data_IF_823842925954
#
_entry.id   IF_823842925954
#
_cell.length_a   1.000
_cell.length_b   1.000
_cell.length_c   1.000
_cell.angle_alpha   90.00
_cell.angle_beta   90.00
_cell.angle_gamma   90.00
#
_symmetry.space_group_name_H-M   'P 1'
#
loop_
_entity.id
_entity.type
_entity.pdbx_description
1 polymer ?
#
# COMPACT_ATOMS: atom_id res chain seq x y z
N UNK A 1 -6.77 5.98 -5.17
CA UNK A 1 -6.78 4.78 -4.35
C UNK A 1 -7.79 4.73 -2.97
N UNK A 2 -7.64 5.65 -2.36
CA UNK A 2 -8.42 5.76 -0.98
C UNK A 2 -9.98 6.00 -1.59
N UNK A 3 -10.03 6.59 -2.60
CA UNK A 3 -12.14 6.72 -2.71
C UNK A 3 -12.20 5.54 -3.16
N UNK A 4 -11.32 4.32 -3.85
CA UNK A 4 -12.41 2.93 -3.74
C UNK A 4 -11.94 1.87 -3.20
N UNK A 5 -11.38 2.30 -1.98
CA UNK A 5 -11.16 1.85 -0.67
C UNK A 5 -12.55 1.85 -0.10
N UNK A 6 -13.04 3.14 0.01
CA UNK A 6 -13.87 3.34 0.58
C UNK A 6 -15.43 3.16 0.06
N UNK A 7 -15.16 3.08 -1.14
CA UNK A 7 -16.53 2.19 -2.05
C UNK A 7 -16.50 1.03 -1.74
N UNK A 8 -15.44 0.04 -1.62
CA UNK A 8 -15.26 -1.25 -1.53
C UNK A 8 -15.54 -1.84 0.10
N UNK A 9 -15.41 -0.82 0.88
CA UNK A 9 -15.59 -1.23 2.37
C UNK A 9 -16.64 -1.20 2.56
N UNK A 10 -17.92 -1.18 1.69
CA UNK A 10 -19.44 -0.50 1.99
C UNK A 10 -20.49 -1.96 1.77
N UNK A 11 -21.40 -2.25 2.74
CA UNK A 11 -22.24 -3.02 2.55
C UNK A 11 -22.97 -3.46 1.11
N UNK A 12 -22.49 -4.69 0.54
CA UNK A 12 -23.06 -4.45 -0.76
C UNK A 12 -22.15 -4.00 -1.75
N UNK A 13 -20.94 -3.77 -1.77
CA UNK A 13 -20.14 -3.53 -2.73
C UNK A 13 -19.61 -5.15 -3.39
N UNK A 14 -19.73 -5.76 -4.73
CA UNK A 14 -19.63 -6.72 -5.11
C UNK A 14 -18.12 -6.68 -5.65
N UNK A 15 -17.06 -5.84 -6.08
CA UNK A 15 -16.37 -5.73 -6.38
C UNK A 15 -15.32 -4.44 -5.88
N UNK A 16 -14.11 -4.57 -5.86
CA UNK A 16 -13.35 -3.62 -6.16
C UNK A 16 -12.38 -2.95 -7.24
N UNK A 17 -12.70 -2.20 -7.85
CA UNK A 17 -12.07 -1.23 -8.66
C UNK A 17 -10.99 -0.01 -8.08
N UNK A 18 -10.00 0.38 -9.23
CA UNK A 18 -8.62 1.25 -9.35
C UNK A 18 -7.39 0.54 -9.06
N UNK A 19 -6.48 1.20 -8.34
CA UNK A 19 -4.65 0.54 -8.84
C UNK A 19 -4.32 -0.56 -7.76
N UNK A 20 -5.07 -1.86 -7.96
CA UNK A 20 -4.88 -2.79 -7.44
C UNK A 20 -3.38 -3.26 -7.09
N UNK A 21 -2.65 -2.85 -7.98
CA UNK A 21 -1.21 -2.94 -7.85
C UNK A 21 -0.68 -2.47 -6.61
N UNK A 22 -1.04 -0.72 -6.71
CA UNK A 22 -0.39 -0.12 -5.52
C UNK A 22 -1.17 -0.42 -3.89
N UNK A 23 -2.15 -1.10 -4.38
CA UNK A 23 -2.98 -1.74 -3.10
C UNK A 23 -2.00 -3.23 -2.18
N UNK A 24 -2.13 -3.52 -3.33
CA UNK A 24 -1.37 -5.05 -3.20
C UNK A 24 0.07 -4.94 -2.61
N UNK A 25 0.81 -3.79 -3.47
CA UNK A 25 2.16 -3.10 -2.43
C UNK A 25 2.36 -2.65 -1.56
N UNK A 26 1.53 -2.01 -0.87
CA UNK A 26 1.39 -1.69 0.55
C UNK A 26 1.17 -2.52 1.16
N UNK A 27 -0.20 -3.76 1.02
CA UNK A 27 -0.42 -4.71 1.83
C UNK A 27 0.79 -5.59 2.16
N UNK A 28 1.79 -5.70 1.16
CA UNK A 28 3.53 -6.35 0.93
C UNK A 28 4.23 -6.01 2.37
N UNK A 29 3.98 -4.01 1.97
CA UNK A 29 4.75 -3.16 2.85
C UNK A 29 4.35 -3.43 4.50
N UNK A 30 3.49 -3.33 5.04
CA UNK A 30 2.52 -3.74 5.91
C UNK A 30 2.53 -4.77 7.07
N UNK A 31 2.70 -6.36 5.69
CA UNK A 31 2.21 -7.47 5.96
C UNK A 31 2.84 -8.47 5.75
N UNK A 32 4.08 -9.09 6.14
CA UNK A 32 5.07 -9.51 6.03
C UNK A 32 4.93 -11.08 5.50
N UNK A 33 3.70 -11.93 6.10
CA UNK A 33 3.61 -13.24 5.86
C UNK A 33 2.49 -13.53 4.87
N UNK A 34 2.26 -12.31 4.01
CA UNK A 34 1.31 -12.00 2.88
C UNK A 34 2.72 -12.33 2.04
N UNK A 35 3.84 -11.59 1.69
CA UNK A 35 4.58 -11.40 0.60
C UNK A 35 4.56 -12.80 -0.43
N UNK A 36 4.47 -12.51 -1.65
CA UNK A 36 4.82 -13.74 -2.28
C UNK A 36 6.53 -13.68 -2.25
N UNK A 37 7.30 -13.10 -2.16
CA UNK A 37 8.79 -13.35 -1.97
C UNK A 37 9.11 -13.18 -0.69
N UNK A 38 9.20 -14.09 0.21
CA UNK A 38 10.37 -14.16 1.42
C UNK A 38 11.29 -14.03 1.47
N UNK A 39 12.08 -13.63 0.55
CA UNK A 39 13.48 -13.15 0.59
C UNK A 39 13.64 -11.33 0.79
N UNK A 40 14.30 -10.83 1.64
CA UNK A 40 15.04 -9.65 1.86
C UNK A 40 14.48 -9.16 0.43
N UNK A 41 14.05 -8.02 0.29
CA UNK A 41 13.48 -7.12 -0.41
C UNK A 41 15.05 -6.48 -1.51
N UNK A 42 14.81 -6.91 -2.93
CA UNK A 42 16.02 -6.33 -3.51
C UNK A 42 16.14 -4.62 -3.12
N UNK A 43 17.60 -4.64 -3.01
CA UNK A 43 17.53 -2.80 -2.70
C UNK A 43 17.22 -1.84 -3.90
N UNK A 44 16.53 -0.82 -3.67
CA UNK A 44 15.90 0.09 -4.43
C UNK A 44 16.88 0.41 -5.41
N UNK A 45 17.02 0.35 -6.58
CA UNK A 45 17.09 0.55 -8.25
C UNK A 45 17.11 1.78 -8.05
N UNK A 46 17.85 2.81 -8.24
CA UNK A 46 17.86 4.50 -8.10
C UNK A 46 16.84 4.68 -9.31
N UNK A 47 15.87 5.58 -8.60
CA UNK A 47 14.55 5.68 -9.77
C UNK A 47 13.39 4.89 -10.30
N UNK A 48 13.57 3.66 -9.75
CA UNK A 48 12.58 2.51 -10.06
C UNK A 48 11.71 3.03 -9.19
N UNK A 49 10.29 2.24 -9.13
CA UNK A 49 8.83 1.98 -9.00
C UNK A 49 8.84 1.29 -7.43
N UNK A 50 8.64 1.48 -6.48
CA UNK A 50 8.54 0.72 -4.86
C UNK A 50 7.68 -0.50 -5.39
N UNK A 51 7.12 -0.62 -5.69
CA UNK A 51 5.73 -1.70 -5.98
C UNK A 51 7.12 -2.92 -6.61
N UNK A 52 7.85 -2.37 -7.60
CA UNK A 52 8.74 -3.61 -8.41
C UNK A 52 9.70 -4.12 -7.56
N UNK A 53 10.18 -3.82 -6.05
CA UNK A 53 10.34 -4.98 -5.15
C UNK A 53 9.20 -6.00 -4.58
N UNK A 54 7.97 -5.90 -5.09
CA UNK A 54 7.11 -7.17 -4.95
C UNK A 54 6.92 -7.77 -6.04
N UNK A 55 7.28 -7.94 -6.83
CA UNK A 55 7.35 -8.64 -8.47
C UNK A 55 7.84 -10.03 -7.97
N UNK A 56 7.05 -11.18 -8.37
CA UNK A 56 7.55 -11.93 -8.09
C UNK A 56 6.90 -13.11 -9.48
N UNK A 57 7.18 -14.63 -8.95
CA UNK A 57 6.92 -15.69 -10.40
C UNK A 57 5.67 -15.72 -10.47
N UNK A 58 4.89 -15.20 -10.99
CA UNK A 58 3.16 -15.93 -11.18
C UNK A 58 2.93 -17.41 -10.62
N UNK A 59 2.97 -17.73 -9.87
CA UNK A 59 2.64 -19.07 -9.20
C UNK A 59 1.48 -19.62 -9.81
N UNK A 60 1.75 -20.60 -10.68
CA UNK A 60 0.25 -21.40 -10.99
C UNK A 60 0.01 -22.25 -9.98
N UNK A 61 -1.09 -22.88 -9.66
CA UNK A 61 -1.79 -23.49 -8.71
C UNK A 61 -3.46 -23.51 -8.22
N UNK A 62 -3.63 -24.02 -7.88
CA UNK A 62 -5.00 -24.45 -7.30
C UNK A 62 -6.08 -23.02 -6.36
N UNK A 63 -6.45 -21.91 -7.14
CA UNK A 63 -6.72 -20.66 -6.42
C UNK A 63 -7.83 -20.87 -5.61
N UNK A 64 -8.70 -22.25 -5.15
CA UNK A 64 -9.29 -22.13 -4.03
C UNK A 64 -8.55 -22.31 -3.16
N UNK A 65 -7.51 -23.80 -3.07
CA UNK A 65 -6.77 -23.62 -1.81
C UNK A 65 -5.59 -22.27 -1.96
N UNK A 66 -5.31 -21.30 -2.51
CA UNK A 66 -4.89 -20.58 -2.30
C UNK A 66 -5.63 -19.28 -1.69
N UNK A 67 -6.96 -19.44 -1.41
CA UNK A 67 -7.61 -18.21 -1.19
C UNK A 67 -8.17 -18.99 0.37
N UNK A 68 -8.01 -20.40 0.50
CA UNK A 68 -8.42 -20.79 2.00
C UNK A 68 -7.30 -21.01 2.94
N UNK A 69 -5.98 -20.94 2.35
CA UNK A 69 -4.70 -20.61 3.37
C UNK A 69 -4.60 -19.13 2.97
N UNK A 70 -5.33 -18.10 2.49
CA UNK A 70 -5.06 -16.56 2.84
C UNK A 70 -6.21 -16.30 3.93
N UNK A 71 -7.14 -16.75 4.26
CA UNK A 71 -8.45 -16.60 4.74
C UNK A 71 -8.09 -17.22 6.38
N UNK A 72 -7.74 -18.47 6.26
CA UNK A 72 -7.14 -19.04 7.31
C UNK A 72 -5.86 -17.81 8.27
N UNK A 73 -5.07 -17.67 7.13
CA UNK A 73 -3.79 -17.02 8.12
C UNK A 73 -4.39 -15.00 8.06
N UNK A 74 -5.41 -15.06 7.32
CA UNK A 74 -6.10 -13.65 7.98
C UNK A 74 -6.64 -13.50 9.34
N UNK A 75 -7.37 -15.18 9.68
CA UNK A 75 -8.55 -15.20 10.75
C UNK A 75 -7.35 -15.28 12.30
N UNK A 76 -5.91 -15.96 11.66
CA UNK A 76 -4.76 -15.61 12.94
C UNK A 76 -4.18 -14.58 13.34
N UNK A 77 -4.88 -13.26 11.94
CA UNK A 77 -3.53 -12.38 12.30
C UNK A 77 -3.90 -11.37 13.31
N UNK A 78 -2.62 -11.21 14.36
CA UNK A 78 -2.88 -9.98 15.27
C UNK A 78 -1.99 -8.92 14.88
N UNK A 79 -1.66 -7.71 15.97
CA UNK A 79 -1.35 -6.83 15.77
C UNK A 79 0.37 -6.54 14.99
N UNK A 80 0.89 -8.25 16.53
CA UNK A 80 2.51 -8.76 16.56
C UNK A 80 2.74 -9.02 14.68
N UNK A 81 1.97 -9.39 14.09
CA UNK A 81 2.46 -9.63 12.51
C UNK A 81 2.49 -8.11 11.18
N UNK A 82 1.88 -7.51 11.97
CA UNK A 82 1.98 -6.04 10.99
C UNK A 82 3.18 -5.35 12.01
N UNK A 83 3.63 -5.19 10.54
CA UNK A 83 5.38 -3.93 10.61
C UNK A 83 4.17 -2.74 10.17
N UNK A 84 4.71 -2.01 11.66
CA UNK A 84 4.46 -0.61 11.60
C UNK A 84 5.07 0.79 11.60
N UNK A 85 6.43 0.04 11.08
CA UNK A 85 7.40 1.14 10.39
C UNK A 85 7.99 0.41 9.58
N UNK A 86 7.15 0.02 8.27
CA UNK A 86 7.29 -0.46 6.67
C UNK A 86 8.69 0.43 6.13
N UNK A 87 8.88 1.63 6.26
CA UNK A 87 9.81 2.50 5.80
C UNK A 87 10.97 3.00 6.61
N UNK A 88 10.82 1.95 7.71
CA UNK A 88 12.16 2.55 9.08
C UNK A 88 11.48 3.80 9.92
N UNK A 89 12.20 3.91 10.95
CA UNK A 89 12.19 4.48 12.01
C UNK A 89 11.76 5.87 11.64
N UNK A 90 12.72 6.16 10.48
CA UNK A 90 12.71 7.84 10.52
C UNK A 90 12.67 7.68 8.77
N UNK A 91 11.47 7.67 8.38
CA UNK A 91 11.35 7.41 6.73
C UNK A 91 11.17 9.18 6.50
N UNK A 92 11.25 10.18 6.91
CA UNK A 92 11.81 11.61 6.53
C UNK A 92 12.83 11.64 5.61
N UNK A 93 14.18 10.96 6.40
CA UNK A 93 15.24 10.98 6.03
C UNK A 93 15.21 9.71 4.57
N UNK A 94 14.96 9.28 4.41
CA UNK A 94 14.89 8.55 3.12
C UNK A 94 13.76 9.06 2.03
N UNK A 95 12.86 9.82 2.10
CA UNK A 95 11.53 10.52 1.50
C UNK A 95 11.33 11.82 2.00
N UNK A 96 12.25 12.51 0.90
CA UNK A 96 11.94 13.74 1.77
C UNK A 96 10.22 14.05 1.44
N UNK A 97 9.95 15.26 1.91
CA UNK A 97 8.57 15.71 2.01
C UNK A 97 8.31 16.76 0.48
N UNK A 98 7.60 15.22 -0.10
CA UNK A 98 6.85 16.35 -1.66
C UNK A 98 6.45 17.69 -1.38
N UNK A 99 6.59 18.45 -1.95
CA UNK A 99 5.91 19.97 -2.05
C UNK A 99 5.21 19.69 -2.87
N UNK A 100 4.68 18.81 -3.94
CA UNK A 100 3.41 19.08 -5.03
C UNK A 100 1.95 18.76 -4.08
N UNK A 101 1.59 19.87 -4.67
CA UNK A 101 0.25 19.79 -4.23
C UNK A 101 -0.93 19.89 -5.99
N UNK A 102 -1.98 19.29 -6.28
CA UNK A 102 -2.24 19.03 -7.16
C UNK A 102 -2.85 17.68 -7.70
N UNK A 103 -3.42 17.54 -9.00
CA UNK A 103 -4.04 16.17 -9.39
C UNK A 103 -2.97 15.28 -9.89
N UNK A 104 -3.22 14.51 -8.92
CA UNK A 104 -2.38 13.02 -9.47
C UNK A 104 -3.39 12.59 -10.81
N UNK A 105 -2.81 11.99 -11.61
CA UNK A 105 -3.66 11.28 -12.51
C UNK A 105 -2.82 9.57 -12.78
N UNK A 106 -3.82 8.55 -12.49
CA UNK A 106 -3.44 7.11 -12.31
C UNK A 106 -4.57 6.51 -12.89
N UNK A 107 -4.16 6.29 -14.62
CA UNK A 107 -5.39 5.25 -15.69
C UNK A 107 -6.32 6.93 -15.67
N UNK A 108 -7.62 6.63 -15.84
CA UNK A 108 -9.14 7.14 -15.55
C UNK A 108 -9.25 8.18 -14.23
N UNK A 109 -8.50 7.84 -13.23
CA UNK A 109 -8.29 8.28 -11.97
C UNK A 109 -7.48 9.42 -11.67
N UNK A 110 -8.41 11.00 -11.65
CA UNK A 110 -7.84 11.97 -11.08
C UNK A 110 -8.32 11.89 -9.26
N UNK A 111 -7.01 12.07 -9.15
CA UNK A 111 -7.31 12.15 -7.64
C UNK A 111 -6.11 13.30 -6.81
N UNK A 112 -6.92 14.95 -6.31
CA UNK A 112 -6.14 15.75 -5.73
C UNK A 112 -5.51 15.43 -4.35
N UNK A 113 -3.69 15.43 -5.04
CA UNK A 113 -3.20 15.16 -3.75
C UNK A 113 -2.66 16.17 -3.22
N UNK A 114 -2.43 16.23 -1.72
CA UNK A 114 -2.02 17.26 -0.57
C UNK A 114 -1.30 16.04 0.11
N UNK A 115 0.24 16.05 0.04
CA UNK A 115 0.97 15.18 1.12
C UNK A 115 1.33 16.07 2.84
N UNK A 116 0.01 16.59 3.02
CA UNK A 116 -0.25 17.25 4.43
C UNK A 116 -1.01 16.08 4.76
N UNK A 117 -1.50 15.27 4.04
CA UNK A 117 -2.71 14.57 4.72
C UNK A 117 -2.11 13.20 4.66
N UNK A 118 -0.66 12.42 4.72
CA UNK A 118 -0.05 11.67 5.18
C UNK A 118 0.89 12.08 5.75
N UNK A 119 1.49 12.89 5.98
CA UNK A 119 2.74 13.25 6.81
C UNK A 119 3.17 12.18 7.96
N UNK A 120 2.54 11.78 8.22
CA UNK A 120 2.06 10.27 9.28
C UNK A 120 3.28 9.45 9.19
N UNK A 121 2.25 8.94 8.42
CA UNK A 121 3.15 7.31 7.76
C UNK A 121 4.47 8.11 7.31
N UNK A 122 5.17 9.25 6.88
CA UNK A 122 6.79 9.32 7.14
C UNK A 122 7.39 9.91 8.09
N UNK A 123 7.10 9.91 9.16
CA UNK A 123 7.07 10.22 10.42
C UNK A 123 7.52 11.25 10.70
N UNK A 124 7.15 12.16 9.84
CA UNK A 124 6.38 14.34 9.91
C UNK A 124 5.32 13.95 10.74
N UNK A 125 5.33 14.85 11.75
CA UNK A 125 4.02 15.80 12.40
C UNK A 125 2.86 16.40 11.77
N UNK A 126 2.05 15.46 11.74
CA UNK A 126 0.86 14.97 11.10
C UNK A 126 -0.13 17.18 11.69
N UNK A 127 -0.16 17.74 10.29
CA UNK A 127 -0.52 19.78 10.74
C UNK A 127 -2.04 19.19 10.19
N UNK A 128 -3.05 20.08 10.17
CA UNK A 128 -4.66 19.89 9.92
C UNK A 128 -4.01 20.27 8.43
N UNK A 129 -4.98 19.24 7.29
CA UNK A 129 -5.04 19.65 6.01
C UNK A 129 -5.59 20.74 5.46
N UNK A 130 -5.04 21.50 4.66
CA UNK A 130 -5.59 22.25 4.18
C UNK A 130 -7.26 21.43 2.88
N UNK A 131 -8.51 22.20 3.10
CA UNK A 131 -9.36 22.00 2.40
C UNK A 131 -9.23 21.51 0.59
N UNK A 132 -9.62 20.25 0.22
CA UNK A 132 -9.30 19.79 -0.80
C UNK A 132 -10.56 20.56 -1.70
N UNK A 133 -9.78 21.25 -2.79
CA UNK A 133 -10.74 22.09 -3.84
C UNK A 133 -10.49 21.56 -4.97
#
# INVERSE_FOLDING_TARGET
>A
MYRQLGRSSRAGSGGFSGCLTLLQAWIYEYFPSLRINRRAPEPMTEGGPFARRWEGPIRGGDLQRKLDHYRRLLDGFTAAHVDWLPFGANPSRAFPRSLYRGVIRVYDVAETYDPSRVLRQFGYRQVIPDPVI
#
